data_IF_614330469753
#
_entry.id   IF_614330469753
#
_cell.length_a   1.000
_cell.length_b   1.000
_cell.length_c   1.000
_cell.angle_alpha   90.00
_cell.angle_beta   90.00
_cell.angle_gamma   90.00
#
_symmetry.space_group_name_H-M   'P 1'
#
loop_
_entity.id
_entity.type
_entity.pdbx_description
1 polymer ?
#
# COMPACT_ATOMS: atom_id res chain seq x y z
N UNK A 1 -0.22 -11.22 4.59
CA UNK A 1 0.07 -12.63 3.56
C UNK A 1 0.09 -12.54 1.96
N UNK A 2 -1.09 -11.39 1.53
CA UNK A 2 -0.65 -11.31 0.06
C UNK A 2 0.80 -10.65 -0.58
N UNK A 3 1.44 -9.83 0.13
CA UNK A 3 2.91 -9.19 -0.08
C UNK A 3 3.65 -10.56 0.11
N UNK A 4 3.92 -11.55 1.02
CA UNK A 4 4.34 -12.72 1.32
C UNK A 4 3.94 -13.42 -0.38
N UNK A 5 2.94 -13.98 -0.54
CA UNK A 5 2.58 -14.84 -1.61
C UNK A 5 3.12 -14.10 -2.78
N UNK A 6 3.70 -12.54 -3.23
CA UNK A 6 4.27 -11.79 -4.04
C UNK A 6 5.43 -11.72 -4.13
N UNK A 7 6.16 -12.44 -2.86
CA UNK A 7 7.73 -12.69 -2.62
C UNK A 7 7.68 -11.69 -2.16
N UNK A 8 7.37 -10.83 -1.40
CA UNK A 8 7.74 -9.55 -0.72
C UNK A 8 7.42 -9.64 0.64
N UNK A 9 8.43 -9.45 1.43
CA UNK A 9 8.77 -9.51 3.22
C UNK A 9 8.98 -8.24 3.68
N UNK A 10 8.27 -7.94 4.89
CA UNK A 10 8.51 -6.80 5.71
C UNK A 10 9.35 -6.65 5.97
N UNK A 11 9.67 -4.93 5.60
CA UNK A 11 11.05 -4.27 6.02
C UNK A 11 11.11 -4.18 7.55
N UNK A 12 12.08 -3.55 7.87
CA UNK A 12 12.90 -3.89 9.17
C UNK A 12 12.85 -2.14 9.44
N UNK A 13 11.91 -1.62 8.91
CA UNK A 13 11.58 0.28 9.10
C UNK A 13 10.67 0.38 10.16
N UNK A 14 11.35 1.47 10.93
CA UNK A 14 10.78 2.27 12.33
C UNK A 14 9.59 3.03 11.62
N UNK A 15 8.70 3.20 12.02
CA UNK A 15 7.48 3.83 11.51
C UNK A 15 6.23 3.61 12.76
N UNK A 16 5.94 4.84 12.78
CA UNK A 16 4.24 5.40 13.64
C UNK A 16 3.15 5.19 12.75
N UNK A 17 2.14 4.62 13.47
CA UNK A 17 0.86 4.45 11.99
C UNK A 17 0.05 5.94 12.17
N UNK A 18 0.27 7.07 12.38
CA UNK A 18 -0.86 8.13 12.24
C UNK A 18 -1.65 8.01 10.85
N UNK A 19 -1.11 8.09 9.90
CA UNK A 19 -1.78 8.16 8.52
C UNK A 19 -1.22 7.48 7.32
N UNK A 20 -0.81 6.42 6.94
CA UNK A 20 0.25 5.94 5.94
C UNK A 20 -0.51 4.46 5.47
N UNK A 21 0.19 3.61 4.48
CA UNK A 21 -0.24 2.65 4.48
C UNK A 21 0.15 1.67 5.34
N UNK A 22 -0.44 0.28 5.11
CA UNK A 22 0.17 -0.52 6.49
C UNK A 22 1.49 -1.28 6.37
N UNK A 23 2.19 -1.33 4.94
CA UNK A 23 3.27 -2.15 5.59
C UNK A 23 3.94 -1.45 4.02
N UNK A 24 5.38 -1.32 4.20
CA UNK A 24 6.44 -1.37 3.29
C UNK A 24 6.95 -2.11 3.49
N UNK A 25 7.58 -2.84 2.06
CA UNK A 25 7.84 -4.02 1.76
C UNK A 25 8.92 -4.50 1.21
N UNK A 26 10.19 -5.38 0.98
CA UNK A 26 10.74 -5.65 -0.07
C UNK A 26 11.09 -7.02 -1.08
N UNK A 27 11.21 -6.94 -2.18
CA UNK A 27 11.40 -8.30 -2.60
C UNK A 27 12.26 -8.81 -2.37
N UNK A 28 12.05 -10.25 -1.97
CA UNK A 28 12.99 -11.25 -1.94
C UNK A 28 14.08 -11.62 -3.23
N UNK A 29 13.35 -11.70 -4.38
CA UNK A 29 13.85 -12.37 -5.58
C UNK A 29 14.53 -11.23 -6.34
N UNK A 30 14.19 -10.01 -6.13
CA UNK A 30 14.74 -8.59 -7.16
C UNK A 30 15.24 -7.48 -6.66
N UNK A 31 16.57 -7.39 -6.50
CA UNK A 31 16.97 -6.53 -5.58
C UNK A 31 16.47 -4.51 -5.76
N UNK A 32 16.40 -4.07 -4.75
CA UNK A 32 15.88 -3.09 -4.94
C UNK A 32 14.15 -2.67 -5.57
N UNK A 33 13.29 -4.01 -5.82
CA UNK A 33 11.85 -3.90 -6.07
C UNK A 33 11.30 -3.63 -4.37
N UNK A 34 11.07 -2.41 -4.35
CA UNK A 34 9.90 -2.16 -3.25
C UNK A 34 8.54 -2.23 -3.46
N UNK A 35 7.82 -2.63 -2.58
CA UNK A 35 5.85 -2.22 -2.60
C UNK A 35 5.64 -1.91 -0.82
N UNK A 36 4.36 -1.29 -1.52
CA UNK A 36 3.63 -0.37 -0.20
C UNK A 36 1.97 -1.22 -0.39
N UNK A 37 1.82 -1.85 0.43
CA UNK A 37 0.75 -2.64 0.61
C UNK A 37 -0.38 -1.89 1.79
N UNK A 38 -1.26 -1.63 1.09
CA UNK A 38 -2.66 -1.37 2.19
C UNK A 38 -3.86 -2.27 2.11
N UNK A 39 -4.04 -2.62 3.40
CA UNK A 39 -5.38 -3.44 3.35
C UNK A 39 -6.55 -2.99 4.16
N UNK A 40 -7.93 -3.20 3.31
CA UNK A 40 -8.77 -2.96 3.94
C UNK A 40 -9.70 -3.49 4.26
N UNK A 41 -10.20 -4.07 5.78
CA UNK A 41 -11.28 -4.84 6.03
C UNK A 41 -12.63 -4.00 6.51
N UNK A 42 -13.52 -4.40 6.63
CA UNK A 42 -14.75 -4.06 7.28
C UNK A 42 -16.11 -4.10 6.51
N UNK A 43 -17.04 -4.70 7.50
CA UNK A 43 -18.70 -4.57 6.76
C UNK A 43 -18.91 -2.79 6.61
N UNK A 44 -18.67 -1.74 7.19
CA UNK A 44 -18.70 -0.56 6.54
C UNK A 44 -18.49 -0.32 5.44
N UNK A 45 -19.41 -0.51 4.52
CA UNK A 45 -19.02 -0.37 2.94
C UNK A 45 -18.58 0.73 2.51
N UNK A 46 -17.40 0.48 2.28
CA UNK A 46 -16.53 1.64 1.63
C UNK A 46 -17.34 1.67 -0.04
N UNK A 47 -18.41 2.30 -0.75
CA UNK A 47 -19.33 2.49 -1.57
C UNK A 47 -18.62 3.71 -2.35
N UNK A 48 -18.33 3.55 -3.70
CA UNK A 48 -18.11 4.71 -4.19
C UNK A 48 -19.04 6.00 -4.15
N UNK A 49 -20.21 5.69 -3.43
CA UNK A 49 -21.05 6.40 -3.41
C UNK A 49 -21.24 7.05 -1.52
N UNK A 50 -20.57 6.64 -0.66
CA UNK A 50 -20.35 6.49 1.29
C UNK A 50 -19.09 6.57 1.55
N UNK A 51 -18.17 6.60 0.80
CA UNK A 51 -16.71 7.54 0.85
C UNK A 51 -16.38 8.45 0.89
N UNK A 52 -17.04 9.36 1.79
CA UNK A 52 -16.17 11.09 1.82
C UNK A 52 -14.81 11.10 2.33
N UNK A 53 -14.32 9.82 2.26
CA UNK A 53 -12.79 9.86 2.71
C UNK A 53 -11.72 9.60 1.54
N UNK A 54 -11.49 10.39 0.73
CA UNK A 54 -10.34 10.74 0.06
C UNK A 54 -10.06 9.81 -1.43
N UNK A 55 -9.18 10.05 -2.06
CA UNK A 55 -8.33 9.05 -3.37
C UNK A 55 -8.03 7.65 -2.18
N UNK A 56 -8.38 6.50 -2.22
CA UNK A 56 -6.55 6.06 -1.64
C UNK A 56 -5.38 5.81 -2.57
N UNK A 57 -4.57 5.26 -1.56
CA UNK A 57 -3.09 5.52 -2.24
C UNK A 57 -2.81 6.63 -3.49
N UNK A 58 -3.31 7.73 -2.85
CA UNK A 58 -2.54 8.75 -3.80
C UNK A 58 -1.28 9.01 -3.34
N UNK A 59 -0.55 9.51 -4.68
CA UNK A 59 0.63 9.46 -5.11
C UNK A 59 0.70 10.44 -4.11
N UNK A 60 0.66 11.80 -3.86
CA UNK A 60 1.03 12.90 -3.25
C UNK A 60 1.28 12.63 -1.93
N UNK A 61 0.56 11.73 -1.56
CA UNK A 61 0.46 11.60 -0.08
C UNK A 61 1.07 10.20 0.32
N UNK A 62 1.60 9.53 -0.33
CA UNK A 62 2.34 8.51 -0.47
C UNK A 62 3.70 8.72 -0.45
N UNK A 63 3.72 9.73 -1.40
CA UNK A 63 5.40 10.47 -1.56
C UNK A 63 5.64 10.97 0.10
N UNK A 64 4.85 12.00 0.65
CA UNK A 64 4.91 12.31 1.62
C UNK A 64 5.50 11.70 2.85
N UNK A 65 4.11 10.74 2.95
CA UNK A 65 4.89 9.07 3.68
C UNK A 65 6.12 8.74 3.58
N UNK A 66 6.27 8.53 2.37
CA UNK A 66 7.91 7.42 2.29
C UNK A 66 8.49 8.12 2.83
N UNK A 67 8.86 9.57 2.32
CA UNK A 67 10.03 10.64 2.98
C UNK A 67 9.55 11.15 4.00
N UNK A 68 8.81 10.46 4.82
CA UNK A 68 8.65 10.68 6.82
C UNK A 68 9.70 9.92 7.22
N UNK A 69 8.95 8.16 6.31
CA UNK A 69 9.67 6.86 7.08
C UNK A 69 11.33 7.16 6.24
N UNK A 70 11.58 7.36 5.13
CA UNK A 70 13.04 7.08 4.75
C UNK A 70 14.11 8.60 5.70
N UNK A 71 13.61 9.81 6.23
CA UNK A 71 13.87 10.37 7.01
C UNK A 71 13.90 9.68 8.80
N UNK A 72 13.01 8.82 8.93
CA UNK A 72 13.30 8.01 10.36
C UNK A 72 13.86 6.64 10.31
N UNK A 73 14.23 6.66 9.53
CA UNK A 73 14.76 5.34 9.30
C UNK A 73 16.86 5.63 8.72
N UNK A 74 16.99 7.12 8.55
CA UNK A 74 18.84 7.72 7.98
C UNK A 74 19.34 6.82 9.34
N UNK A 75 20.41 6.53 8.46
CA UNK A 75 21.52 5.63 8.96
C UNK A 75 21.61 3.74 8.87
N UNK A 76 20.24 3.68 8.70
CA UNK A 76 19.93 1.98 8.45
C UNK A 76 19.93 1.63 7.34
N UNK A 77 20.71 -0.12 7.49
CA UNK A 77 19.79 -0.26 6.07
C UNK A 77 19.39 0.03 5.06
N UNK A 78 18.02 -0.96 5.47
CA UNK A 78 16.70 -0.69 4.90
C UNK A 78 16.01 0.87 4.64
N UNK A 79 16.80 1.72 5.59
CA UNK A 79 16.38 3.08 5.09
C UNK A 79 17.42 3.78 4.49
N UNK A 80 18.24 3.16 3.89
CA UNK A 80 19.54 3.69 2.90
C UNK A 80 19.06 3.36 1.69
N UNK A 81 18.71 1.87 1.77
CA UNK A 81 18.04 0.97 0.12
C UNK A 81 16.37 2.01 -0.50
N UNK A 82 15.84 1.49 0.93
CA UNK A 82 14.14 2.36 0.59
C UNK A 82 14.39 4.34 -0.11
N UNK A 83 15.61 4.61 0.39
CA UNK A 83 16.28 5.78 -0.05
C UNK A 83 16.68 6.06 -1.87
N UNK A 84 17.08 5.39 -1.98
CA UNK A 84 17.94 4.59 -3.32
C UNK A 84 17.36 4.35 -3.78
N UNK A 85 15.60 3.29 -3.74
CA UNK A 85 15.01 3.09 -4.79
C UNK A 85 14.20 4.65 -4.62
N UNK A 86 13.57 5.15 -3.92
CA UNK A 86 12.89 6.44 -4.06
C UNK A 86 13.34 7.39 -4.96
N UNK A 87 14.42 7.52 -4.66
CA UNK A 87 14.97 8.52 -5.86
C UNK A 87 15.77 8.36 -7.18
N UNK A 88 16.02 7.19 -6.81
CA UNK A 88 16.64 6.78 -8.58
C UNK A 88 15.07 5.77 -9.55
N UNK A 89 13.82 6.94 -9.09
CA UNK A 89 12.73 6.59 -9.62
C UNK A 89 12.59 4.70 -9.82
N UNK A 90 12.65 3.89 -9.32
CA UNK A 90 12.46 2.57 -9.29
C UNK A 90 11.03 2.46 -9.37
N UNK A 91 10.97 1.57 -10.03
CA UNK A 91 9.24 0.61 -10.24
C UNK A 91 9.01 0.45 -8.84
N UNK A 92 7.75 1.11 -7.85
CA UNK A 92 7.28 0.17 -7.12
C UNK A 92 6.15 -0.25 -6.81
N UNK A 93 5.64 -1.33 -6.42
CA UNK A 93 4.10 -1.70 -6.53
C UNK A 93 3.70 -1.06 -5.32
N UNK A 94 2.79 -0.50 -5.85
CA UNK A 94 1.36 -0.30 -5.21
C UNK A 94 0.61 -1.37 -4.79
N UNK A 95 -0.27 -1.79 -3.92
CA UNK A 95 -0.99 -2.39 -4.02
C UNK A 95 -1.76 -2.39 -2.79
N UNK A 96 -3.42 -2.49 -3.19
CA UNK A 96 -4.38 -2.31 -1.99
C UNK A 96 -5.46 -3.90 -2.28
N UNK A 97 -5.77 -4.15 -1.03
CA UNK A 97 -6.31 -5.51 -0.76
C UNK A 97 -7.66 -4.84 0.06
N UNK A 98 -9.04 -5.66 -0.29
CA UNK A 98 -9.98 -5.83 0.44
C UNK A 98 -10.57 -6.95 0.72
N UNK A 99 -11.44 -7.07 1.56
CA UNK A 99 -12.26 -8.11 1.91
C UNK A 99 -13.41 -7.40 2.54
N UNK A 100 -14.82 -7.57 1.62
CA UNK A 100 -16.19 -7.57 2.04
C UNK A 100 -17.23 -8.82 2.40
N UNK A 101 -17.36 -8.80 3.88
CA UNK A 101 -17.84 -9.77 4.38
C UNK A 101 -18.81 -9.09 4.85
N UNK A 102 -20.37 -9.77 4.15
CA UNK A 102 -21.68 -9.56 4.13
C UNK A 102 -22.30 -10.86 4.99
N UNK A 103 -23.65 -10.34 6.28
CA UNK A 103 -24.44 -11.53 6.56
C UNK A 103 -25.17 -11.14 4.84
N UNK A 104 -26.01 -12.77 4.69
CA UNK A 104 -27.02 -12.79 3.70
C UNK A 104 -27.92 -13.10 4.42
N UNK A 105 -28.98 -13.37 4.88
CA UNK A 105 -30.18 -13.49 5.74
C UNK A 105 -30.11 -13.84 6.70
N UNK A 106 -31.00 -15.00 7.20
CA UNK A 106 -30.27 -15.56 8.71
C UNK A 106 -29.24 -16.96 8.98
N UNK A 107 -29.10 -17.12 7.83
CA UNK A 107 -27.52 -18.21 7.77
C UNK A 107 -26.56 -18.66 6.77
N UNK A 108 -26.31 -17.30 6.31
CA UNK A 108 -25.30 -17.28 5.19
C UNK A 108 -24.37 -15.78 5.32
N UNK A 109 -22.84 -16.36 5.09
CA UNK A 109 -22.27 -15.41 5.09
C UNK A 109 -21.34 -15.50 3.82
N UNK A 110 -21.44 -14.17 3.06
CA UNK A 110 -20.63 -14.09 1.84
C UNK A 110 -19.26 -13.40 1.64
N UNK A 111 -17.96 -13.58 1.25
CA UNK A 111 -17.29 -12.54 0.95
C UNK A 111 -17.12 -12.49 -0.49
N UNK A 112 -16.84 -11.49 -0.61
CA UNK A 112 -15.89 -11.04 -1.92
C UNK A 112 -14.25 -10.35 -1.66
N UNK A 113 -13.30 -10.21 -2.10
CA UNK A 113 -12.07 -10.58 -2.00
C UNK A 113 -11.50 -9.38 -3.08
N UNK A 114 -11.34 -8.36 -3.29
CA UNK A 114 -10.53 -7.38 -4.32
C UNK A 114 -9.04 -7.21 -4.00
N UNK A 115 -8.37 -6.93 -4.84
CA UNK A 115 -7.06 -6.68 -5.39
C UNK A 115 -7.07 -5.37 -6.61
N UNK A 116 -5.35 -4.38 -6.23
CA UNK A 116 -5.69 -3.55 -7.07
C UNK A 116 -4.27 -2.61 -6.71
N UNK A 117 -3.71 -3.12 -7.85
CA UNK A 117 -1.63 -2.78 -8.24
C UNK A 117 -1.53 -2.21 -9.37
N UNK A 118 -0.85 -1.72 -9.18
CA UNK A 118 -0.31 -0.67 -9.85
C UNK A 118 1.04 -0.34 -9.86
N UNK A 119 2.40 0.27 -10.96
CA UNK A 119 3.64 0.47 -10.80
C UNK A 119 3.00 2.09 -10.41
N UNK A 120 4.19 2.32 -8.79
CA UNK A 120 4.36 3.97 -8.31
C UNK A 120 5.31 3.95 -9.18
N UNK A 121 5.62 4.93 -9.66
CA UNK A 121 7.19 5.78 -9.80
C UNK A 121 7.23 7.25 -8.79
N UNK A 122 8.15 6.74 -8.06
CA UNK A 122 8.97 7.59 -7.02
C UNK A 122 9.65 8.77 -7.68
N UNK A 123 9.87 9.73 -7.23
CA UNK A 123 9.40 10.00 -5.73
C UNK A 123 8.13 11.32 -6.25
N UNK A 124 7.06 11.24 -7.56
CA UNK A 124 6.15 11.86 -7.55
C UNK A 124 4.95 11.53 -7.79
N UNK A 125 4.63 10.01 -7.76
CA UNK A 125 3.86 8.92 -8.26
C UNK A 125 2.86 9.33 -9.63
N UNK A 126 3.89 9.70 -10.74
CA UNK A 126 3.66 10.22 -11.67
C UNK A 126 2.79 8.59 -12.65
N UNK A 127 2.10 9.29 -13.41
CA UNK A 127 1.00 8.16 -14.15
C UNK A 127 0.05 7.11 -12.97
N UNK A 128 0.17 7.33 -11.88
CA UNK A 128 -0.76 6.58 -10.84
C UNK A 128 -2.20 6.97 -11.25
N UNK A 129 -3.16 5.87 -11.11
CA UNK A 129 -4.46 6.01 -11.08
C UNK A 129 -5.04 6.18 -9.82
N UNK A 130 -6.01 7.28 -9.86
CA UNK A 130 -6.74 7.62 -8.42
C UNK A 130 -7.82 6.49 -8.24
N UNK A 131 -7.36 5.60 -6.99
CA UNK A 131 -8.27 4.82 -6.52
C UNK A 131 -9.57 4.97 -5.91
N UNK A 132 -10.51 5.10 -6.40
CA UNK A 132 -11.69 5.58 -5.82
C UNK A 132 -12.27 4.36 -5.45
N UNK A 133 -11.84 3.82 -4.19
CA UNK A 133 -12.26 2.48 -4.08
C UNK A 133 -12.27 1.56 -5.10
N UNK A 134 -12.87 -0.03 -4.76
CA UNK A 134 -11.93 -1.41 -5.80
C UNK A 134 -13.96 -1.03 -5.87
N UNK A 135 -14.04 -1.12 -7.49
CA UNK A 135 -15.47 -1.03 -8.11
C UNK A 135 -16.00 -2.75 -7.92
#
# INVERSE_FOLDING_TARGET
MIAYALGFEQSDLQWRRPHGPDQVVKHTLVPGLWGIFEAKGGSHGLSSKKTNYGYQMEASWITGWLNEIIRGNRGTKDGMAIADAFRDEKAMLALVSRIDIRRQGSDGISAKFELGFQVYKSPTGHGMERWKGFQ
#
